data_IF_387450160333
#
_entry.id   IF_387450160333
#
_cell.length_a   1.000
_cell.length_b   1.000
_cell.length_c   1.000
_cell.angle_alpha   90.00
_cell.angle_beta   90.00
_cell.angle_gamma   90.00
#
_symmetry.space_group_name_H-M   'P 1'
#
loop_
_entity.id
_entity.type
_entity.pdbx_description
1 polymer ?
#
# COMPACT_ATOMS: atom_id res chain seq x y z
N UNK A 1 -26.15 -0.79 -14.85
CA UNK A 1 -25.11 0.19 -14.89
C UNK A 1 -24.53 -0.70 -13.93
N UNK A 2 -25.08 -0.92 -12.07
CA UNK A 2 -24.84 -1.72 -11.45
C UNK A 2 -24.12 -2.90 -11.40
N UNK A 3 -24.79 -3.73 -11.60
CA UNK A 3 -24.66 -5.36 -11.85
C UNK A 3 -23.38 -5.71 -12.67
N UNK A 4 -23.23 -5.12 -13.92
CA UNK A 4 -21.85 -4.94 -14.88
C UNK A 4 -20.69 -4.53 -13.71
N UNK A 5 -20.79 -3.34 -13.23
CA UNK A 5 -19.73 -3.15 -12.66
C UNK A 5 -19.35 -4.20 -11.11
N UNK A 6 -20.17 -4.60 -10.64
CA UNK A 6 -19.98 -6.19 -9.37
C UNK A 6 -19.27 -6.73 -10.77
N UNK A 7 -19.45 -7.30 -11.72
CA UNK A 7 -19.10 -8.37 -12.24
C UNK A 7 -17.46 -8.15 -12.63
N UNK A 8 -17.55 -6.94 -13.68
CA UNK A 8 -16.11 -6.64 -13.84
C UNK A 8 -15.22 -6.47 -12.54
N UNK A 9 -15.76 -6.04 -11.25
CA UNK A 9 -14.89 -6.05 -10.05
C UNK A 9 -14.71 -7.40 -9.74
N UNK A 10 -15.73 -8.43 -9.43
CA UNK A 10 -14.87 -10.12 -9.59
C UNK A 10 -14.26 -10.36 -10.49
N UNK A 11 -14.11 -9.95 -11.97
CA UNK A 11 -13.49 -10.82 -12.21
C UNK A 11 -11.99 -10.37 -12.31
N UNK A 12 -11.81 -9.04 -12.50
CA UNK A 12 -10.52 -8.18 -11.88
C UNK A 12 -9.92 -8.77 -10.45
N UNK A 13 -10.68 -8.73 -9.48
CA UNK A 13 -10.17 -9.40 -8.29
C UNK A 13 -9.69 -11.38 -8.79
N UNK A 14 -10.51 -11.91 -8.84
CA UNK A 14 -9.84 -13.36 -9.03
C UNK A 14 -9.03 -13.58 -10.42
N UNK A 15 -9.01 -12.95 -11.42
CA UNK A 15 -7.96 -12.56 -12.45
C UNK A 15 -6.51 -12.06 -11.88
N UNK A 16 -6.46 -10.99 -11.00
CA UNK A 16 -5.23 -10.44 -9.97
C UNK A 16 -4.84 -11.25 -8.87
N UNK A 17 -6.06 -11.65 -8.08
CA UNK A 17 -5.90 -13.20 -7.30
C UNK A 17 -4.72 -14.02 -7.66
N UNK A 18 -5.37 -14.70 -8.55
CA UNK A 18 -4.92 -16.00 -9.77
C UNK A 18 -3.26 -15.16 -10.28
N UNK A 19 -3.07 -14.51 -10.80
CA UNK A 19 -1.95 -14.00 -11.16
C UNK A 19 -0.57 -13.74 -10.51
N UNK A 20 -1.16 -13.20 -8.96
CA UNK A 20 -0.32 -13.59 -7.43
C UNK A 20 0.00 -14.57 -7.58
N UNK A 21 -0.74 -15.73 -7.35
CA UNK A 21 -0.57 -17.03 -6.76
C UNK A 21 0.49 -17.70 -8.21
N UNK A 22 0.26 -17.00 -8.88
CA UNK A 22 1.03 -17.70 -10.20
C UNK A 22 2.35 -16.74 -10.11
N UNK A 23 2.31 -15.89 -9.42
CA UNK A 23 3.88 -14.79 -9.63
C UNK A 23 4.76 -15.52 -9.07
N UNK A 24 4.18 -15.91 -7.41
CA UNK A 24 5.22 -16.27 -6.05
C UNK A 24 5.65 -17.44 -6.33
N UNK A 25 5.56 -18.39 -6.96
CA UNK A 25 6.21 -20.15 -6.99
C UNK A 25 7.39 -19.23 -8.39
N UNK A 26 6.54 -18.53 -9.26
CA UNK A 26 7.72 -17.93 -10.34
C UNK A 26 8.60 -17.10 -10.14
N UNK A 27 8.14 -15.98 -9.22
CA UNK A 27 9.61 -15.17 -8.59
C UNK A 27 10.57 -16.14 -8.01
N UNK A 28 10.25 -16.66 -6.75
CA UNK A 28 10.70 -18.07 -5.62
C UNK A 28 12.21 -18.55 -6.88
N UNK A 29 11.35 -19.34 -7.62
CA UNK A 29 12.23 -20.13 -8.98
C UNK A 29 13.26 -19.15 -9.18
N UNK A 30 13.45 -17.73 -9.93
CA UNK A 30 13.72 -16.70 -9.74
C UNK A 30 14.85 -16.47 -9.24
N UNK A 31 14.41 -16.18 -7.80
CA UNK A 31 15.68 -16.00 -6.76
C UNK A 31 16.17 -17.04 -6.78
N UNK A 32 15.95 -18.27 -6.98
CA UNK A 32 16.88 -19.38 -6.78
C UNK A 32 17.83 -19.44 -8.08
N UNK A 33 17.35 -19.26 -9.02
CA UNK A 33 17.81 -18.88 -10.31
C UNK A 33 19.30 -17.83 -10.62
N UNK A 34 18.63 -16.71 -9.53
CA UNK A 34 19.80 -15.69 -9.44
C UNK A 34 20.59 -15.95 -8.70
N UNK A 35 20.77 -16.79 -6.92
CA UNK A 35 21.23 -17.03 -6.57
C UNK A 35 22.40 -18.21 -6.87
N UNK A 36 22.06 -18.84 -7.31
CA UNK A 36 23.13 -19.95 -8.33
C UNK A 36 23.49 -19.63 -9.58
N UNK A 37 23.11 -18.55 -9.83
CA UNK A 37 24.11 -17.89 -11.03
C UNK A 37 25.17 -16.71 -10.89
N UNK A 38 24.63 -16.14 -9.59
CA UNK A 38 25.97 -14.65 -8.64
C UNK A 38 26.51 -15.60 -8.09
N UNK A 39 26.48 -16.89 -7.60
CA UNK A 39 27.10 -17.69 -6.39
C UNK A 39 28.97 -17.57 -6.86
N UNK A 40 28.85 -18.04 -8.37
CA UNK A 40 30.32 -18.09 -8.64
C UNK A 40 31.05 -16.90 -9.07
N UNK A 41 30.52 -16.15 -9.52
CA UNK A 41 30.82 -14.41 -9.70
C UNK A 41 30.95 -13.64 -8.46
N UNK A 42 29.94 -14.25 -6.94
CA UNK A 42 30.22 -13.47 -5.84
C UNK A 42 31.60 -14.08 -4.91
N UNK A 43 31.41 -15.49 -5.75
CA UNK A 43 33.07 -15.80 -4.86
C UNK A 43 34.47 -15.76 -5.29
N UNK A 44 34.33 -15.16 -6.94
CA UNK A 44 35.55 -14.45 -7.54
C UNK A 44 35.75 -12.80 -7.70
N UNK A 45 34.40 -12.06 -6.92
CA UNK A 45 33.92 -10.54 -6.78
C UNK A 45 33.24 -10.27 -5.53
N UNK A 46 33.96 -9.27 -4.96
CA UNK A 46 33.11 -9.09 -3.57
C UNK A 46 31.55 -8.56 -3.61
N UNK A 47 30.83 -8.41 -5.48
CA UNK A 47 29.16 -8.55 -5.32
C UNK A 47 29.25 -8.38 -6.72
N UNK A 48 27.86 -9.35 -7.01
CA UNK A 48 26.95 -9.27 -7.65
C UNK A 48 25.68 -9.66 -6.95
N UNK A 49 25.39 -9.41 -5.98
CA UNK A 49 24.05 -10.21 -5.00
C UNK A 49 22.94 -8.87 -5.13
N UNK A 50 22.74 -8.35 -6.52
CA UNK A 50 21.98 -7.05 -6.61
C UNK A 50 20.32 -7.58 -6.97
N UNK A 51 20.71 -8.37 -8.00
CA UNK A 51 19.59 -9.26 -8.76
C UNK A 51 18.95 -10.15 -7.60
N UNK A 52 19.74 -10.75 -7.02
CA UNK A 52 19.12 -11.74 -5.74
C UNK A 52 18.40 -10.80 -4.85
N UNK A 53 18.72 -9.35 -4.14
CA UNK A 53 18.32 -8.78 -3.68
C UNK A 53 16.89 -8.05 -3.67
N UNK A 54 16.94 -7.80 -4.99
CA UNK A 54 15.89 -7.20 -5.60
C UNK A 54 14.86 -8.67 -6.15
N UNK A 55 14.93 -9.82 -6.05
CA UNK A 55 14.54 -10.70 -6.52
C UNK A 55 13.15 -10.95 -5.46
N UNK A 56 14.58 -11.23 -4.10
CA UNK A 56 13.95 -11.68 -2.82
C UNK A 56 13.16 -10.27 -2.30
N UNK A 57 13.34 -9.02 -2.60
CA UNK A 57 12.43 -8.25 -2.28
C UNK A 57 11.30 -8.23 -2.93
N UNK A 58 11.04 -8.13 -4.05
CA UNK A 58 9.41 -8.87 -5.45
C UNK A 58 9.00 -9.58 -4.46
N UNK A 59 9.97 -11.39 -4.04
CA UNK A 59 8.83 -12.24 -3.69
C UNK A 59 8.31 -12.04 -2.10
N UNK A 60 8.94 -11.07 -0.94
CA UNK A 60 8.43 -10.51 0.16
C UNK A 60 7.61 -9.44 -0.17
N UNK A 61 7.47 -8.76 -0.94
CA UNK A 61 6.46 -8.04 -1.59
C UNK A 61 5.24 -8.58 -1.98
N UNK A 62 5.14 -9.67 -2.92
CA UNK A 62 4.23 -11.03 -3.54
C UNK A 62 4.23 -11.39 -1.98
N UNK A 63 4.59 -12.11 -1.06
CA UNK A 63 4.49 -12.64 0.05
C UNK A 63 3.51 -11.49 0.80
N UNK A 64 3.87 -10.32 1.42
CA UNK A 64 2.94 -9.35 2.11
C UNK A 64 1.35 -9.19 1.53
N UNK A 65 1.40 -8.69 0.00
CA UNK A 65 0.04 -8.91 -0.63
C UNK A 65 -0.96 -10.16 -0.21
N UNK A 66 -0.19 -11.37 -1.09
CA UNK A 66 -0.99 -12.82 -0.30
C UNK A 66 -1.30 -12.70 1.31
N UNK A 67 -0.40 -12.36 2.34
CA UNK A 67 -0.67 -12.27 3.56
C UNK A 67 -1.81 -11.30 3.88
N UNK A 68 -1.54 -10.07 3.52
CA UNK A 68 -2.74 -9.34 3.17
C UNK A 68 -3.74 -9.58 2.92
N UNK A 69 -4.03 -10.07 1.64
CA UNK A 69 -5.53 -10.94 1.44
C UNK A 69 -5.97 -11.99 2.29
N UNK A 70 -5.15 -12.88 2.61
CA UNK A 70 -5.43 -13.68 3.50
C UNK A 70 -5.86 -13.13 4.86
N UNK A 71 -5.21 -11.88 5.21
CA UNK A 71 -5.54 -11.48 6.64
C UNK A 71 -7.15 -11.07 6.39
N UNK A 72 -7.09 -10.03 5.27
CA UNK A 72 -8.49 -9.35 4.67
C UNK A 72 -9.71 -10.43 4.81
N UNK A 73 -9.33 -11.84 4.22
CA UNK A 73 -10.68 -12.50 4.33
C UNK A 73 -11.21 -12.93 5.42
N UNK A 74 -10.24 -13.10 6.20
CA UNK A 74 -10.50 -13.87 7.79
C UNK A 74 -10.99 -12.89 8.49
N UNK A 75 -10.62 -11.39 8.36
CA UNK A 75 -11.05 -10.19 9.32
C UNK A 75 -12.66 -10.03 8.78
N UNK A 76 -12.83 -10.42 7.44
CA UNK A 76 -14.14 -10.62 6.81
C UNK A 76 -15.25 -11.44 7.30
N UNK A 77 -14.66 -12.26 7.32
CA UNK A 77 -15.13 -13.82 8.05
C UNK A 77 -15.31 -13.94 9.68
N UNK A 78 -14.24 -13.49 10.49
CA UNK A 78 -14.44 -13.40 11.96
C UNK A 78 -15.40 -12.08 11.80
N UNK A 79 -16.22 -11.47 11.52
CA UNK A 79 -16.88 -10.09 11.41
C UNK A 79 -18.35 -10.71 10.88
N UNK A 80 -18.57 -11.65 10.67
CA UNK A 80 -20.04 -12.09 10.10
C UNK A 80 -21.11 -12.06 11.46
N UNK A 81 -21.21 -10.92 12.19
CA UNK A 81 -22.90 -10.23 11.53
C UNK A 81 -23.06 -9.12 11.57
N UNK A 82 -23.75 -8.52 11.06
CA UNK A 82 -25.08 -7.39 11.32
C UNK A 82 -24.59 -6.08 11.92
N UNK A 83 -24.00 -5.50 12.48
CA UNK A 83 -23.85 -4.89 13.13
C UNK A 83 -24.02 -2.96 12.54
N UNK A 84 -24.34 -2.30 12.97
CA UNK A 84 -23.97 -0.39 12.95
C UNK A 84 -22.76 0.04 12.72
N UNK A 85 -22.06 -0.98 13.44
CA UNK A 85 -20.29 -0.01 13.64
C UNK A 85 -19.99 -0.93 12.13
N UNK A 86 -20.10 -1.93 11.84
CA UNK A 86 -19.19 -1.94 10.58
C UNK A 86 -18.24 -2.09 10.11
N UNK A 87 -18.55 -0.70 9.52
CA UNK A 87 -17.52 0.32 8.57
C UNK A 87 -16.77 0.66 9.05
N UNK A 88 -16.84 1.26 10.38
CA UNK A 88 -16.03 2.11 10.70
C UNK A 88 -14.72 0.91 11.22
N UNK A 89 -15.58 -0.20 11.70
CA UNK A 89 -14.35 -1.59 12.69
C UNK A 89 -13.70 -2.11 11.58
N UNK A 90 -14.35 -2.31 10.31
CA UNK A 90 -13.47 -3.02 8.71
C UNK A 90 -12.37 -1.20 8.08
N UNK A 91 -13.08 -0.46 8.74
CA UNK A 91 -11.81 0.68 8.57
C UNK A 91 -10.39 0.56 9.44
N UNK A 92 -11.17 0.31 10.41
CA UNK A 92 -9.82 1.00 12.04
C UNK A 92 -9.37 -1.18 11.33
N UNK A 93 -9.72 -1.60 11.43
CA UNK A 93 -8.75 -2.93 11.19
C UNK A 93 -8.22 -3.20 10.00
N UNK A 94 -8.54 -2.29 8.44
CA UNK A 94 -7.74 -2.30 7.44
C UNK A 94 -6.81 -1.22 7.45
N UNK A 95 -6.50 -0.10 8.39
CA UNK A 95 -5.77 0.50 8.60
C UNK A 95 -4.59 -0.07 9.39
N UNK A 96 -5.13 -1.08 10.33
CA UNK A 96 -3.89 -1.49 11.55
C UNK A 96 -3.27 -2.31 10.28
N UNK A 97 -4.27 -3.22 9.81
CA UNK A 97 -3.20 -4.07 8.52
C UNK A 97 -2.40 -3.81 7.63
N UNK A 98 -2.91 -2.38 7.01
CA UNK A 98 -2.18 -1.85 6.06
C UNK A 98 -0.68 -1.17 6.63
N UNK A 99 -0.93 -0.86 7.91
CA UNK A 99 0.23 -0.25 8.61
C UNK A 99 1.32 -1.44 9.16
N UNK A 100 1.16 -2.20 9.36
CA UNK A 100 1.67 -3.95 9.62
C UNK A 100 2.54 -4.33 8.06
N UNK A 101 1.60 -4.42 7.51
CA UNK A 101 2.21 -4.77 6.11
C UNK A 101 3.11 -3.60 5.28
N UNK A 102 2.68 -2.17 5.21
CA UNK A 102 3.35 -1.58 5.03
C UNK A 102 4.93 -1.39 6.19
N UNK A 103 4.83 -2.23 7.30
CA UNK A 103 6.12 -1.50 8.49
C UNK A 103 7.44 -2.94 8.03
N UNK A 104 6.06 -4.42 7.61
CA UNK A 104 7.11 -5.35 7.52
C UNK A 104 7.58 -4.83 5.81
N UNK A 105 7.19 -4.56 4.65
CA UNK A 105 7.81 -4.06 3.63
C UNK A 105 9.08 -3.10 4.05
N UNK A 106 9.13 -1.93 5.09
CA UNK A 106 9.92 -1.02 4.92
C UNK A 106 11.21 -1.72 5.99
N UNK A 107 10.76 -2.81 7.00
CA UNK A 107 11.99 -3.21 7.37
C UNK A 107 12.42 -4.58 6.69
N UNK A 108 12.10 -4.94 5.60
CA UNK A 108 12.76 -6.01 4.65
C UNK A 108 13.50 -5.08 3.50
N UNK A 109 13.22 -3.80 3.36
CA UNK A 109 13.85 -2.42 2.57
C UNK A 109 14.81 -1.77 3.42
N UNK A 110 14.78 -1.68 4.38
CA UNK A 110 16.08 -1.57 5.79
C UNK A 110 16.78 -2.56 5.94
N UNK A 111 16.99 -4.03 5.94
CA UNK A 111 17.41 -4.87 5.49
C UNK A 111 18.42 -5.33 4.36
N UNK A 112 17.53 -5.35 3.55
CA UNK A 112 17.60 -6.02 1.83
C UNK A 112 18.65 -5.30 1.13
N UNK A 113 17.91 -3.59 1.54
CA UNK A 113 18.59 -2.46 0.82
C UNK A 113 20.01 -1.37 1.07
N UNK A 114 19.46 -1.58 3.10
CA UNK A 114 20.08 -0.64 3.84
C UNK A 114 19.64 0.65 3.35
N UNK A 115 17.96 0.63 3.46
CA UNK A 115 17.17 2.01 3.41
C UNK A 115 17.21 2.56 4.82
N UNK A 116 17.54 3.88 4.75
CA UNK A 116 17.09 4.77 6.30
C UNK A 116 16.29 5.82 5.58
N UNK A 117 15.21 5.45 6.53
CA UNK A 117 14.09 6.86 6.38
C UNK A 117 14.49 7.46 7.37
N UNK A 118 14.45 8.86 7.25
CA UNK A 118 14.55 9.86 8.04
C UNK A 118 13.34 11.05 8.02
N UNK A 119 12.84 11.23 9.13
CA UNK A 119 11.77 12.00 8.99
C UNK A 119 12.42 13.92 9.60
N UNK A 120 11.88 14.53 9.11
CA UNK A 120 12.70 16.26 9.79
C UNK A 120 11.39 17.09 9.23
N UNK A 121 11.16 17.76 10.44
CA UNK A 121 10.41 17.75 11.61
C UNK A 121 10.02 16.19 11.88
N UNK A 122 10.01 15.94 13.29
CA UNK A 122 9.16 14.67 13.52
C UNK A 122 7.66 14.84 13.42
N UNK A 123 6.74 13.59 13.15
CA UNK A 123 5.28 13.74 12.42
C UNK A 123 4.69 14.84 13.14
N UNK A 124 3.43 15.30 13.42
CA UNK A 124 3.11 16.17 14.15
C UNK A 124 2.13 15.16 15.27
N UNK A 125 1.92 14.35 14.69
CA UNK A 125 0.77 13.41 15.34
C UNK A 125 1.93 12.26 16.52
N UNK A 126 3.17 12.90 16.79
CA UNK A 126 3.78 11.62 17.55
C UNK A 126 3.82 12.29 19.23
N UNK A 127 2.75 13.09 19.39
CA UNK A 127 2.75 13.77 20.78
C UNK A 127 1.40 13.84 21.53
N UNK A 128 0.60 13.49 20.69
CA UNK A 128 -1.14 13.15 21.28
C UNK A 128 -1.72 13.44 19.99
N UNK A 129 -2.56 13.04 19.60
CA UNK A 129 -3.57 12.97 18.60
C UNK A 129 -3.73 14.26 18.01
N UNK A 130 -3.99 15.25 16.55
CA UNK A 130 -3.76 15.87 15.90
C UNK A 130 -5.01 16.77 16.46
N UNK A 131 -5.13 17.71 16.79
CA UNK A 131 -6.71 18.01 17.33
C UNK A 131 -7.76 18.17 15.99
N UNK A 132 -6.99 18.76 15.16
CA UNK A 132 -7.68 18.66 13.48
C UNK A 132 -6.80 17.81 11.88
N UNK A 133 -7.42 17.19 11.45
CA UNK A 133 -6.76 17.00 11.03
C UNK A 133 -5.85 17.25 9.89
N UNK A 134 -4.77 16.93 9.49
CA UNK A 134 -3.65 17.10 8.37
C UNK A 134 -3.44 17.06 7.02
N UNK A 135 -3.11 18.36 6.16
CA UNK A 135 -2.97 17.88 4.75
C UNK A 135 -1.61 17.77 4.07
N UNK A 136 -1.37 16.90 3.54
CA UNK A 136 0.19 16.19 3.31
C UNK A 136 0.32 16.30 1.99
N UNK A 137 0.95 17.15 1.43
CA UNK A 137 1.36 17.80 0.26
C UNK A 137 2.86 16.95 -0.17
N UNK A 138 2.73 16.26 -1.35
CA UNK A 138 3.95 15.09 -1.16
C UNK A 138 4.10 15.21 -2.74
N UNK A 139 6.07 15.31 -2.63
CA UNK A 139 6.00 15.03 -4.37
C UNK A 139 6.58 13.44 -4.53
N UNK A 140 5.81 13.60 -5.49
CA UNK A 140 6.27 11.99 -6.12
C UNK A 140 7.73 11.95 -6.65
N UNK A 141 8.61 11.37 -5.95
CA UNK A 141 9.62 10.96 -6.71
C UNK A 141 10.43 9.26 -6.64
N UNK A 142 9.54 8.27 -6.50
CA UNK A 142 9.72 7.56 -7.57
C UNK A 142 8.84 5.81 -7.05
N UNK A 143 8.87 4.80 -7.33
CA UNK A 143 8.30 3.78 -7.19
C UNK A 143 8.23 3.16 -5.64
N UNK A 144 7.31 3.56 -4.50
CA UNK A 144 7.59 3.11 -3.17
C UNK A 144 7.43 4.13 -2.26
N UNK A 145 7.71 5.35 -2.89
CA UNK A 145 7.74 6.64 -2.05
C UNK A 145 6.48 6.91 -1.07
N UNK A 146 5.07 6.83 -1.36
CA UNK A 146 3.68 6.69 -1.58
C UNK A 146 3.35 5.36 -0.52
N UNK A 147 4.64 4.12 -0.32
CA UNK A 147 4.80 3.32 0.53
C UNK A 147 5.37 3.62 1.67
N UNK A 148 6.37 4.17 1.59
CA UNK A 148 7.36 4.83 2.92
C UNK A 148 6.43 6.04 3.55
N UNK A 149 5.78 7.00 3.14
CA UNK A 149 4.81 7.88 3.26
C UNK A 149 3.71 7.07 4.19
N UNK A 150 2.95 6.61 3.63
CA UNK A 150 1.61 5.95 4.14
C UNK A 150 2.16 4.91 5.59
N UNK A 151 3.47 4.54 5.08
CA UNK A 151 3.86 3.58 6.62
C UNK A 151 4.56 4.75 7.80
N UNK A 152 5.16 5.77 7.45
CA UNK A 152 5.18 6.82 8.27
C UNK A 152 3.64 7.23 8.70
N UNK A 153 2.67 7.99 7.98
CA UNK A 153 1.74 8.34 8.35
C UNK A 153 0.96 7.37 9.83
N UNK A 154 0.71 6.12 9.00
CA UNK A 154 0.02 4.95 9.66
C UNK A 154 0.79 4.74 11.35
N UNK A 155 1.81 4.42 11.09
CA UNK A 155 2.84 4.19 11.94
C UNK A 155 3.33 5.09 13.28
N UNK A 156 4.60 6.01 12.82
CA UNK A 156 5.10 7.24 13.49
C UNK A 156 4.56 8.42 13.74
N UNK A 157 3.13 8.47 13.19
CA UNK A 157 2.61 9.73 13.08
C UNK A 157 1.15 9.35 14.02
N UNK A 158 0.55 8.52 13.80
CA UNK A 158 -0.49 7.42 14.11
C UNK A 158 -1.67 8.11 13.24
N UNK A 159 -1.51 8.84 12.06
CA UNK A 159 -2.73 8.97 11.42
C UNK A 159 -3.12 8.48 10.54
N UNK A 160 -4.53 8.39 10.19
CA UNK A 160 -5.07 8.05 9.20
C UNK A 160 -5.11 8.54 7.83
N UNK A 161 -4.65 8.07 6.85
CA UNK A 161 -4.02 8.55 5.50
C UNK A 161 -5.85 8.58 4.53
N UNK A 162 -6.75 9.94 4.35
CA UNK A 162 -7.33 9.84 3.13
C UNK A 162 -6.20 9.80 1.61
N UNK A 163 -6.78 8.77 1.06
CA UNK A 163 -5.85 8.97 -0.28
C UNK A 163 -5.80 8.73 -1.33
N UNK A 164 -5.95 10.21 -2.40
CA UNK A 164 -6.12 10.05 -3.68
C UNK A 164 -5.02 9.28 -4.94
N UNK A 165 -5.66 7.77 -5.34
CA UNK A 165 -5.35 6.99 -5.78
C UNK A 165 -5.39 7.22 -7.10
N UNK A 166 -4.35 6.09 -7.68
CA UNK A 166 -4.61 5.74 -9.45
C UNK A 166 -5.63 4.55 -9.60
N UNK A 167 -6.20 4.58 -10.70
CA UNK A 167 -6.76 3.02 -10.89
C UNK A 167 -5.94 2.21 -11.24
N UNK A 168 -4.59 2.12 -11.20
CA UNK A 168 -3.47 0.81 -11.53
C UNK A 168 -3.50 0.28 -10.22
N UNK A 169 -3.61 1.15 -8.94
CA UNK A 169 -3.71 0.23 -7.93
C UNK A 169 -4.33 -0.79 -7.29
N UNK A 170 -5.67 -1.08 -8.25
CA UNK A 170 -6.61 -2.01 -7.81
C UNK A 170 -5.77 -2.70 -8.86
N UNK A 171 -4.71 -3.12 -9.21
CA UNK A 171 -3.95 -4.34 -10.00
C UNK A 171 -3.45 -5.11 -8.77
N UNK A 172 -3.16 -4.46 -7.85
CA UNK A 172 -2.44 -5.35 -6.34
C UNK A 172 -3.83 -5.72 -5.93
N UNK A 173 -3.99 -6.98 -5.21
CA UNK A 173 -5.06 -7.73 -4.51
C UNK A 173 -5.64 -7.35 -3.22
N UNK A 174 -4.54 -7.41 -2.48
CA UNK A 174 -4.44 -6.70 -1.30
C UNK A 174 -5.07 -5.42 -1.25
N UNK A 175 -4.02 -4.35 -1.82
CA UNK A 175 -4.82 -3.19 -1.62
C UNK A 175 -6.12 -2.63 -2.05
N UNK A 176 -6.54 -3.38 -3.38
CA UNK A 176 -8.04 -3.35 -3.92
C UNK A 176 -8.85 -3.79 -2.85
N UNK A 177 -8.49 -4.70 -2.24
CA UNK A 177 -9.46 -4.52 -0.99
C UNK A 177 -9.04 -4.35 0.79
N UNK A 178 -8.40 -3.80 0.74
CA UNK A 178 -7.70 -2.99 2.09
C UNK A 178 -8.01 -1.71 1.90
N UNK A 179 -7.21 -0.63 0.22
CA UNK A 179 -8.11 0.53 0.16
C UNK A 179 -9.40 0.61 0.82
N UNK A 180 -10.14 -0.40 -0.28
CA UNK A 180 -11.86 -0.90 -0.68
C UNK A 180 -12.43 -0.49 0.50
N UNK A 181 -12.09 -0.40 2.00
CA UNK A 181 -12.97 -0.22 3.65
C UNK A 181 -11.88 1.17 4.03
N UNK A 182 -10.48 1.48 3.17
CA UNK A 182 -10.83 3.20 4.09
C UNK A 182 -10.58 4.31 3.03
N UNK A 183 -11.39 5.67 3.52
CA UNK A 183 -11.19 6.70 2.71
C UNK A 183 -10.22 7.03 2.12
N UNK A 184 -11.02 6.92 0.39
CA UNK A 184 -10.46 6.89 -0.54
C UNK A 184 -11.09 7.47 -2.04
N UNK A 185 -9.96 8.40 -2.56
CA UNK A 185 -10.91 8.68 -3.88
C UNK A 185 -9.99 8.43 -4.85
N UNK A 186 -10.54 7.52 -6.02
CA UNK A 186 -10.23 7.28 -7.41
C UNK A 186 -9.96 8.75 -8.55
N UNK A 187 -9.13 8.71 -8.82
CA UNK A 187 -9.26 10.46 -9.42
C UNK A 187 -9.32 9.51 -11.11
N UNK A 188 -10.29 10.62 -11.61
CA UNK A 188 -10.94 10.01 -13.12
C UNK A 188 -9.71 10.47 -14.23
N UNK A 189 -9.54 9.82 -15.11
CA UNK A 189 -8.38 10.24 -16.09
C UNK A 189 -7.95 11.49 -16.25
N UNK A 190 -9.57 12.27 -16.43
CA UNK A 190 -9.21 13.87 -16.89
C UNK A 190 -10.82 14.42 -16.39
N UNK A 191 -11.07 15.58 -15.63
CA UNK A 191 -11.69 17.00 -15.84
C UNK A 191 -12.25 17.24 -14.60
N UNK A 192 -13.27 18.08 -14.09
CA UNK A 192 -13.55 18.79 -13.35
C UNK A 192 -14.24 18.39 -12.31
N UNK A 193 -14.41 16.60 -12.17
CA UNK A 193 -14.46 15.91 -11.33
C UNK A 193 -13.58 15.65 -10.05
N UNK A 194 -12.44 15.71 -10.63
CA UNK A 194 -11.03 15.69 -9.75
C UNK A 194 -11.37 16.40 -8.14
N UNK A 195 -11.46 17.53 -8.25
CA UNK A 195 -11.43 19.11 -7.73
C UNK A 195 -12.74 18.07 -7.07
N UNK A 196 -14.17 18.01 -7.05
CA UNK A 196 -14.79 17.71 -6.80
C UNK A 196 -14.85 16.40 -5.80
N UNK A 197 -14.31 15.33 -6.04
CA UNK A 197 -13.86 14.21 -5.20
C UNK A 197 -12.92 14.32 -4.41
N UNK A 198 -11.93 15.27 -4.58
CA UNK A 198 -11.11 15.62 -3.32
C UNK A 198 -11.79 16.31 -2.09
N UNK A 199 -12.67 17.53 -2.66
CA UNK A 199 -13.43 18.15 -2.05
C UNK A 199 -14.18 17.30 -0.98
N UNK A 200 -15.00 16.36 -1.38
CA UNK A 200 -16.08 15.20 -0.86
C UNK A 200 -15.14 14.54 0.44
N UNK A 201 -13.60 14.04 0.01
CA UNK A 201 -12.61 13.40 0.25
C UNK A 201 -12.41 14.30 1.68
N UNK A 202 -12.40 15.54 1.64
CA UNK A 202 -11.33 16.50 2.25
C UNK A 202 -12.78 16.66 3.31
N UNK A 203 -14.06 16.97 3.00
CA UNK A 203 -14.80 16.88 3.91
C UNK A 203 -15.73 15.94 4.93
N UNK A 204 -14.72 14.34 4.99
CA UNK A 204 -14.96 13.64 5.31
C UNK A 204 -13.55 13.17 6.69
N UNK A 205 -13.39 14.11 6.10
CA UNK A 205 -11.59 14.13 7.65
C UNK A 205 -12.35 14.72 8.95
N UNK A 206 -11.61 13.63 9.61
CA UNK A 206 -11.74 14.17 11.45
C UNK A 206 -10.48 14.19 12.09
N UNK A 207 -10.40 14.28 13.50
CA UNK A 207 -9.52 14.13 13.98
C UNK A 207 -8.45 13.25 14.13
N UNK A 208 -7.14 13.32 13.88
CA UNK A 208 -6.29 12.10 13.47
C UNK A 208 -6.49 11.62 12.22
N UNK A 209 -7.06 12.29 11.01
CA UNK A 209 -6.90 12.32 9.83
C UNK A 209 -5.91 12.40 8.85
N UNK A 210 -5.34 11.97 7.57
CA UNK A 210 -4.58 13.01 6.72
C UNK A 210 -4.89 13.04 5.35
N UNK A 211 -5.04 13.84 4.44
CA UNK A 211 -5.54 13.83 3.32
C UNK A 211 -4.20 14.11 2.93
N UNK A 212 -4.22 13.42 1.80
CA UNK A 212 -2.74 12.98 0.99
C UNK A 212 -2.81 13.15 -0.47
N UNK A 213 -1.88 14.60 -0.88
CA UNK A 213 -2.16 15.00 -2.52
C UNK A 213 -0.75 15.03 -2.80
N UNK A 214 -1.08 14.69 -3.76
CA UNK A 214 0.78 14.69 -4.98
C UNK A 214 0.34 15.43 -6.12
N UNK A 215 0.50 16.90 -5.91
CA UNK A 215 -0.17 17.87 -5.89
C UNK A 215 0.59 18.11 -7.78
N UNK A 216 1.57 17.63 -8.43
CA UNK A 216 2.14 16.93 -9.40
C UNK A 216 1.28 16.18 -10.63
N UNK A 217 0.76 15.41 -10.02
CA UNK A 217 -0.35 14.51 -10.36
C UNK A 217 0.38 13.18 -11.35
N UNK A 218 1.95 13.26 -11.42
CA UNK A 218 2.70 12.18 -12.05
C UNK A 218 4.23 12.07 -10.96
N UNK A 219 5.39 11.52 -11.47
CA UNK A 219 6.69 11.33 -10.88
C UNK A 219 7.02 13.04 -11.18
N UNK A 220 7.42 13.78 -10.14
CA UNK A 220 8.12 14.92 -10.55
C UNK A 220 9.81 14.48 -11.30
N UNK A 221 9.64 14.55 -12.38
CA UNK A 221 11.37 14.37 -13.40
C UNK A 221 11.85 16.11 -12.81
#
# INVERSE_FOLDING_TARGET
ARAARAVLTGLRRTAATALLLALVPVTAALLVTAGVLCAPVSLATRGPWRPVRMVGFVLLYLLADLAGLVAAAFLWARRLPDGRDRARRRAEDAFALLERLLRSLRRAGERIFGLRVTVTPPPPGASGGAAAPVLVFVRHAGVGDSFLLLQVLLGPAGLRPHTVLKRTLRADPALDVLVGRVPHCFLPAFGRRAEDAIGELAAGLGPGDALVIFPEGGNFT
#
